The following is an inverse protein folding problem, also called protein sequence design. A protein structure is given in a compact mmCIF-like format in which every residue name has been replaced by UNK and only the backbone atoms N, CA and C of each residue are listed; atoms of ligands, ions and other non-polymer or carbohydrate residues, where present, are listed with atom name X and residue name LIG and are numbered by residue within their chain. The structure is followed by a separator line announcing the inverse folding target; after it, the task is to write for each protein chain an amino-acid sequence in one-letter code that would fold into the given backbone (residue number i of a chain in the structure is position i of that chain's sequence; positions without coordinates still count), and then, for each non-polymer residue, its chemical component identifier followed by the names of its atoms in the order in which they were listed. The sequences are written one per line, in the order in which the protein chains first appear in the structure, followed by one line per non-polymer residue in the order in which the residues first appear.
data_IF_739000244684
#
_entry.id   IF_739000244684
#
_cell.length_a   1.000
_cell.length_b   1.000
_cell.length_c   1.000
_cell.angle_alpha   90.00
_cell.angle_beta   90.00
_cell.angle_gamma   90.00
#
_symmetry.space_group_name_H-M   'P 1'
#
loop_
_entity.id
_entity.type
_entity.pdbx_description
1 polymer ?
#
# COMPACT_ATOMS: atom_id res chain seq x y z
N UNK A 1 44.19 -13.60 -20.57
CA UNK A 1 43.46 -14.20 -22.08
C UNK A 1 41.66 -13.68 -21.16
N UNK A 2 40.76 -13.24 -21.48
CA UNK A 2 39.93 -12.24 -21.90
C UNK A 2 38.76 -12.29 -21.08
N UNK A 3 38.82 -11.18 -19.71
CA UNK A 3 37.62 -10.60 -19.56
C UNK A 3 36.72 -10.40 -20.06
N UNK A 4 35.62 -10.87 -20.08
CA UNK A 4 34.54 -9.92 -20.65
C UNK A 4 33.44 -9.54 -20.21
N UNK A 5 33.22 -8.61 -19.81
CA UNK A 5 32.44 -7.20 -18.92
C UNK A 5 31.74 -7.60 -19.52
N UNK A 6 29.85 -8.08 -19.17
CA UNK A 6 29.09 -7.75 -19.60
C UNK A 6 28.17 -6.71 -19.22
N UNK A 7 28.19 -5.63 -20.04
CA UNK A 7 27.68 -4.20 -20.44
C UNK A 7 26.29 -4.83 -20.97
N UNK A 8 25.35 -5.07 -19.85
CA UNK A 8 23.54 -5.09 -20.06
C UNK A 8 23.11 -3.12 -20.47
N UNK A 9 23.11 -2.59 -22.00
CA UNK A 9 22.49 -2.30 -22.22
C UNK A 9 21.38 -1.83 -21.67
N UNK A 10 20.93 -0.53 -20.76
CA UNK A 10 19.31 -0.53 -20.70
C UNK A 10 18.89 0.23 -21.65
N UNK A 11 18.13 0.28 -22.12
CA UNK A 11 16.95 1.31 -22.92
C UNK A 11 15.45 1.76 -21.85
N UNK A 12 15.96 2.71 -20.93
CA UNK A 12 14.64 3.00 -20.65
C UNK A 12 14.21 4.65 -21.45
N UNK A 13 13.01 4.27 -21.75
CA UNK A 13 11.80 5.14 -22.25
C UNK A 13 10.70 5.20 -21.89
N UNK A 14 10.45 6.60 -21.13
CA UNK A 14 9.00 7.13 -20.20
C UNK A 14 9.30 6.66 -18.71
N UNK A 15 9.40 8.16 -18.03
CA UNK A 15 8.78 8.77 -16.79
C UNK A 15 7.39 8.12 -16.29
N UNK A 16 7.77 7.76 -15.01
CA UNK A 16 7.56 8.67 -13.77
C UNK A 16 8.45 7.18 -12.07
N UNK A 17 9.65 7.40 -12.13
CA UNK A 17 9.74 6.45 -11.01
C UNK A 17 10.70 6.72 -9.94
N UNK A 18 11.17 7.93 -8.93
CA UNK A 18 12.08 8.62 -7.72
C UNK A 18 11.82 7.72 -6.69
N UNK A 19 11.35 6.56 -6.91
CA UNK A 19 11.57 5.51 -5.63
C UNK A 19 12.63 4.48 -5.88
N UNK A 20 12.91 4.27 -7.23
CA UNK A 20 14.35 3.08 -7.28
C UNK A 20 15.14 3.77 -7.12
N UNK A 21 15.40 5.42 -7.72
CA UNK A 21 17.05 6.33 -7.36
C UNK A 21 17.09 6.04 -5.81
N UNK A 22 16.19 6.25 -4.91
CA UNK A 22 16.87 5.97 -3.90
C UNK A 22 17.42 4.76 -2.89
N UNK A 23 17.10 3.52 -3.45
CA UNK A 23 17.19 2.49 -3.18
C UNK A 23 18.53 2.26 -3.82
N UNK A 24 18.85 2.59 -5.53
CA UNK A 24 19.56 2.52 -6.42
C UNK A 24 21.18 2.89 -5.84
N UNK A 25 21.02 4.47 -4.77
CA UNK A 25 22.00 5.09 -3.93
C UNK A 25 22.47 4.53 -2.69
N UNK A 26 21.81 3.70 -2.41
CA UNK A 26 22.18 2.70 -0.99
C UNK A 26 22.96 1.87 -1.66
N UNK A 27 22.58 1.09 -2.30
CA UNK A 27 23.00 0.04 -3.01
C UNK A 27 24.85 0.29 -3.57
N UNK A 28 24.69 1.22 -4.20
CA UNK A 28 26.40 1.63 -4.95
C UNK A 28 27.05 2.32 -3.16
N UNK A 29 26.43 2.66 -2.12
CA UNK A 29 27.30 2.39 -1.17
C UNK A 29 28.07 1.94 -0.46
N UNK A 30 26.70 0.29 0.04
CA UNK A 30 27.16 -0.74 0.64
C UNK A 30 28.15 -1.75 -0.32
N UNK A 31 28.26 -1.83 -2.00
CA UNK A 31 28.90 -2.55 -2.43
C UNK A 31 30.68 -2.39 -2.17
N UNK A 32 31.26 -1.11 -1.32
CA UNK A 32 32.76 -0.65 -0.92
C UNK A 32 32.62 -1.12 0.50
N UNK A 33 31.82 -1.78 1.05
CA UNK A 33 32.39 -1.90 2.75
C UNK A 33 31.62 -3.49 3.69
N UNK A 34 32.41 -4.60 3.20
CA UNK A 34 32.80 -5.50 3.61
C UNK A 34 33.05 -5.84 5.04
N UNK A 35 32.30 -5.95 5.73
CA UNK A 35 32.39 -5.97 7.50
C UNK A 35 32.41 -7.94 7.25
N UNK A 36 33.47 -8.23 7.96
CA UNK A 36 33.83 -9.63 8.24
C UNK A 36 33.18 -10.16 9.64
N UNK A 37 32.01 -10.56 9.72
CA UNK A 37 31.31 -10.90 11.04
C UNK A 37 31.51 -12.42 11.64
N UNK A 38 32.45 -13.06 12.80
CA UNK A 38 32.72 -14.30 12.74
C UNK A 38 31.42 -15.17 12.75
N UNK A 39 31.31 -16.30 11.93
CA UNK A 39 30.44 -17.19 11.85
C UNK A 39 30.20 -18.70 12.43
N UNK A 40 29.36 -18.81 12.91
CA UNK A 40 28.45 -20.16 13.81
C UNK A 40 28.73 -21.37 13.03
N UNK A 41 29.64 -22.39 13.26
CA UNK A 41 29.74 -23.53 12.58
C UNK A 41 28.27 -23.99 11.56
N UNK A 42 27.94 -23.49 10.85
CA UNK A 42 26.90 -24.12 10.17
C UNK A 42 27.19 -25.23 9.62
N UNK A 43 25.60 -26.23 9.54
CA UNK A 43 25.84 -27.60 9.03
C UNK A 43 25.23 -27.80 7.19
N UNK A 44 26.38 -28.17 6.46
CA UNK A 44 25.23 -28.16 5.34
C UNK A 44 24.59 -29.34 5.13
N UNK A 45 23.78 -29.61 4.47
CA UNK A 45 22.86 -31.33 4.12
C UNK A 45 23.10 -30.97 2.35
N UNK A 46 23.42 -32.26 1.78
CA UNK A 46 23.52 -32.80 0.83
C UNK A 46 22.23 -33.34 0.34
N UNK A 47 21.74 -33.31 -0.65
CA UNK A 47 19.98 -33.65 -1.31
C UNK A 47 20.20 -34.06 -2.40
N UNK A 48 19.88 -35.24 -2.74
CA UNK A 48 20.53 -36.14 -4.14
C UNK A 48 18.58 -36.15 -4.55
N UNK A 49 18.29 -35.54 -5.51
CA UNK A 49 16.65 -35.01 -6.41
C UNK A 49 17.44 -34.87 -7.57
N UNK A 50 16.41 -35.67 -8.59
CA UNK A 50 16.79 -35.64 -9.99
C UNK A 50 15.12 -35.25 -10.14
N UNK A 51 14.87 -34.15 -11.64
CA UNK A 51 13.93 -34.15 -12.19
C UNK A 51 14.61 -33.79 -13.70
N UNK A 52 13.47 -33.74 -14.57
CA UNK A 52 13.95 -33.20 -16.39
C UNK A 52 14.01 -31.85 -16.31
N UNK A 53 13.32 -31.39 -15.23
CA UNK A 53 13.23 -29.52 -15.69
C UNK A 53 14.32 -28.97 -14.72
N UNK A 54 15.43 -29.83 -13.96
CA UNK A 54 16.95 -29.34 -13.14
C UNK A 54 15.98 -28.38 -11.98
N UNK A 55 14.88 -28.25 -11.63
CA UNK A 55 14.56 -27.77 -10.08
C UNK A 55 15.39 -28.35 -9.07
N UNK A 56 15.25 -29.53 -8.72
CA UNK A 56 15.85 -30.69 -7.78
C UNK A 56 16.79 -30.28 -7.42
N UNK A 57 16.94 -30.90 -5.96
CA UNK A 57 18.83 -31.10 -5.60
C UNK A 57 18.77 -30.19 -4.59
N UNK A 58 20.14 -29.69 -4.25
CA UNK A 58 20.32 -29.14 -3.18
C UNK A 58 20.80 -27.23 -3.38
N UNK A 59 20.27 -26.30 -2.37
CA UNK A 59 20.11 -25.38 -2.83
C UNK A 59 20.98 -24.55 -1.07
N UNK A 60 21.97 -23.72 -1.78
CA UNK A 60 22.47 -23.39 -0.28
C UNK A 60 21.41 -21.88 -0.28
N UNK A 61 22.08 -21.28 1.19
CA UNK A 61 21.09 -20.75 1.46
C UNK A 61 22.03 -19.30 2.66
N UNK A 62 21.47 -18.03 1.54
CA UNK A 62 22.27 -17.05 2.34
C UNK A 62 22.53 -17.07 3.48
N UNK A 63 20.52 -16.88 4.15
CA UNK A 63 20.27 -17.05 5.97
C UNK A 63 20.05 -18.05 6.10
N UNK A 64 20.22 -18.78 7.11
CA UNK A 64 18.97 -20.17 7.59
C UNK A 64 17.92 -19.53 7.93
N UNK A 65 16.86 -20.11 7.47
CA UNK A 65 15.50 -20.34 7.89
C UNK A 65 15.04 -21.45 8.46
N UNK A 66 15.47 -22.41 9.25
CA UNK A 66 15.55 -23.01 9.91
C UNK A 66 16.92 -23.63 10.84
N UNK A 67 16.50 -23.95 12.23
CA UNK A 67 18.00 -23.94 12.63
C UNK A 67 19.38 -23.02 12.63
N UNK A 68 20.43 -24.74 12.45
CA UNK A 68 21.59 -24.03 12.23
C UNK A 68 22.23 -24.14 10.53
N UNK A 69 21.54 -24.88 10.02
CA UNK A 69 21.63 -25.31 8.30
C UNK A 69 21.76 -24.55 7.27
N UNK A 70 22.85 -24.30 6.61
CA UNK A 70 22.88 -23.80 5.55
C UNK A 70 22.40 -24.36 3.86
N UNK A 71 22.12 -25.29 4.05
CA UNK A 71 20.96 -26.02 2.75
C UNK A 71 20.06 -26.81 2.72
N UNK A 72 19.28 -26.51 1.98
CA UNK A 72 17.61 -26.92 1.41
C UNK A 72 18.01 -27.86 0.40
N UNK A 73 16.66 -29.06 0.32
CA UNK A 73 16.59 -29.85 -0.38
C UNK A 73 15.52 -29.53 -1.59
N UNK A 74 15.49 -29.35 -2.57
CA UNK A 74 13.72 -29.20 -3.77
C UNK A 74 13.96 -30.49 -3.95
N UNK A 75 12.76 -31.02 -3.98
CA UNK A 75 12.22 -31.78 -4.87
C UNK A 75 11.18 -31.12 -5.76
N UNK A 76 11.13 -31.64 -6.79
CA UNK A 76 10.15 -30.93 -8.31
C UNK A 76 9.52 -32.38 -8.44
N UNK A 77 8.10 -32.40 -8.53
CA UNK A 77 7.29 -33.43 -9.63
C UNK A 77 6.38 -32.30 -10.26
N UNK A 78 6.61 -32.66 -11.76
CA UNK A 78 5.69 -32.14 -12.83
C UNK A 78 4.33 -32.93 -13.06
N UNK A 79 4.74 -34.18 -12.81
CA UNK A 79 3.29 -35.44 -12.73
C UNK A 79 2.87 -35.83 -11.70
N UNK A 80 2.14 -36.64 -11.31
CA UNK A 80 1.72 -37.65 -10.58
C UNK A 80 0.59 -38.48 -11.21
N UNK A 81 0.75 -39.66 -10.88
CA UNK A 81 -0.35 -40.97 -12.19
C UNK A 81 -0.71 -40.27 -13.10
N UNK A 82 0.23 -39.93 -13.94
CA UNK A 82 -0.12 -39.00 -15.33
C UNK A 82 -0.78 -37.58 -15.56
N UNK A 83 -0.93 -37.40 -14.22
CA UNK A 83 -1.68 -35.89 -14.23
C UNK A 83 -0.55 -34.72 -13.72
N UNK A 84 -0.63 -33.63 -14.54
CA UNK A 84 0.06 -32.49 -14.16
C UNK A 84 -0.07 -32.23 -12.82
N UNK A 85 1.11 -32.11 -11.95
CA UNK A 85 0.65 -31.42 -11.00
C UNK A 85 1.48 -30.59 -10.23
N UNK A 86 2.57 -30.16 -10.98
CA UNK A 86 4.10 -29.43 -10.54
C UNK A 86 4.02 -29.04 -8.85
N UNK A 87 4.54 -29.87 -8.53
CA UNK A 87 4.52 -30.03 -6.58
C UNK A 87 6.08 -29.67 -6.40
N UNK A 88 6.38 -28.22 -5.53
CA UNK A 88 7.66 -28.67 -5.36
C UNK A 88 7.35 -28.78 -3.35
N UNK A 89 8.32 -29.74 -2.91
CA UNK A 89 8.79 -30.01 -1.83
C UNK A 89 9.83 -29.43 -1.71
N UNK A 90 9.95 -28.98 -0.22
CA UNK A 90 11.35 -27.86 -0.02
C UNK A 90 11.50 -28.89 1.71
N UNK A 91 12.43 -29.37 1.20
CA UNK A 91 12.97 -30.44 2.83
C UNK A 91 13.99 -29.27 3.54
N UNK A 92 13.32 -29.18 4.72
CA UNK A 92 14.40 -28.28 5.99
C UNK A 92 14.99 -29.59 6.65
N UNK A 93 16.85 -29.34 6.82
CA UNK A 93 17.25 -30.48 7.48
C UNK A 93 16.76 -30.80 8.72
N UNK A 94 17.45 -32.06 9.36
CA UNK A 94 16.97 -32.67 10.13
C UNK A 94 17.21 -31.53 11.62
N UNK A 95 16.23 -31.83 12.52
CA UNK A 95 16.21 -31.01 13.71
C UNK A 95 16.74 -31.53 15.14
N UNK A 96 16.66 -30.83 16.15
CA UNK A 96 17.18 -31.76 17.51
C UNK A 96 16.73 -32.75 17.86
N UNK A 97 15.12 -32.96 17.31
CA UNK A 97 14.36 -34.37 17.53
C UNK A 97 14.52 -35.04 16.67
N UNK A 98 15.66 -35.35 15.15
CA UNK A 98 15.51 -36.20 14.39
C UNK A 98 14.35 -36.25 13.43
N UNK A 99 13.13 -35.26 13.83
CA UNK A 99 12.27 -34.98 12.49
C UNK A 99 12.72 -34.13 11.10
N UNK A 100 12.62 -34.78 10.26
CA UNK A 100 13.18 -33.65 9.04
C UNK A 100 11.59 -33.00 8.61
N UNK A 101 11.83 -31.84 8.35
CA UNK A 101 10.87 -30.66 8.55
C UNK A 101 10.61 -30.57 6.68
N UNK A 102 9.46 -30.74 6.47
CA UNK A 102 9.41 -30.55 4.90
C UNK A 102 8.35 -29.65 4.76
N UNK A 103 7.97 -28.46 3.70
CA UNK A 103 7.12 -27.95 3.25
C UNK A 103 7.04 -28.25 1.70
N UNK A 104 5.47 -28.00 1.28
CA UNK A 104 5.42 -28.52 -0.20
C UNK A 104 4.06 -27.44 -0.98
N UNK A 105 4.62 -27.05 -1.92
CA UNK A 105 3.91 -25.90 -2.40
C UNK A 105 3.37 -26.08 -4.05
N UNK A 106 2.23 -26.07 -4.94
CA UNK A 106 1.76 -26.08 -5.82
C UNK A 106 2.41 -24.66 -6.61
N UNK A 107 3.04 -25.11 -8.20
CA UNK A 107 3.46 -24.03 -8.77
C UNK A 107 1.71 -23.32 -9.19
N UNK A 108 2.18 -21.88 -9.15
CA UNK A 108 1.23 -21.18 -9.75
C UNK A 108 1.08 -21.42 -11.06
N UNK A 109 0.20 -22.03 -11.71
CA UNK A 109 0.26 -22.25 -13.25
C UNK A 109 0.26 -20.81 -13.90
N UNK A 110 -0.77 -20.19 -13.33
CA UNK A 110 -1.28 -18.38 -14.15
C UNK A 110 0.08 -17.44 -13.90
N UNK A 111 0.85 -17.85 -12.90
CA UNK A 111 1.85 -17.06 -13.24
C UNK A 111 3.60 -17.32 -14.19
N UNK A 112 3.52 -18.50 -14.12
CA UNK A 112 4.18 -19.93 -14.94
C UNK A 112 3.85 -19.13 -16.34
N UNK A 113 2.37 -19.47 -16.72
CA UNK A 113 2.13 -19.15 -18.08
C UNK A 113 2.29 -17.78 -18.87
N UNK A 114 2.09 -16.61 -17.29
CA UNK A 114 1.61 -15.79 -18.28
C UNK A 114 2.89 -14.72 -17.69
N UNK A 115 3.49 -14.54 -17.24
CA UNK A 115 4.71 -14.17 -16.19
C UNK A 115 5.82 -14.54 -16.11
N UNK A 116 6.03 -15.72 -16.92
CA UNK A 116 7.09 -16.49 -16.86
C UNK A 116 8.09 -17.01 -15.30
N UNK A 117 7.25 -16.74 -14.44
CA UNK A 117 7.63 -16.69 -13.13
C UNK A 117 7.24 -17.80 -12.21
N UNK A 118 7.81 -19.02 -11.85
CA UNK A 118 7.83 -19.87 -10.84
C UNK A 118 7.99 -19.79 -9.89
N UNK A 119 6.61 -19.66 -9.08
CA UNK A 119 6.09 -19.44 -7.62
C UNK A 119 5.09 -20.49 -6.94
N UNK A 120 5.57 -20.91 -5.95
CA UNK A 120 4.95 -22.17 -5.47
C UNK A 120 4.39 -21.53 -3.72
N UNK A 121 2.84 -21.74 -3.89
CA UNK A 121 2.31 -21.27 -2.28
C UNK A 121 2.53 -22.56 -1.76
N UNK A 122 3.10 -22.53 -0.58
CA UNK A 122 3.72 -23.46 -0.10
C UNK A 122 2.77 -23.87 1.09
N UNK A 123 2.89 -25.32 1.96
CA UNK A 123 1.95 -25.61 3.16
C UNK A 123 2.39 -26.41 3.75
N UNK A 124 2.53 -26.17 5.25
CA UNK A 124 3.43 -26.89 6.13
C UNK A 124 2.64 -27.85 6.57
N UNK A 125 3.56 -29.15 6.54
CA UNK A 125 2.98 -30.65 6.65
C UNK A 125 2.95 -31.08 7.76
N UNK A 126 4.32 -30.45 8.48
CA UNK A 126 5.22 -31.30 9.46
C UNK A 126 5.59 -30.37 11.00
N UNK A 127 5.27 -28.83 10.76
CA UNK A 127 5.42 -28.31 11.93
C UNK A 127 4.70 -28.18 13.43
N UNK A 128 5.20 -28.46 14.80
CA UNK A 128 4.71 -29.03 15.90
C UNK A 128 4.07 -27.24 16.00
N UNK A 129 2.93 -27.08 16.61
CA UNK A 129 2.34 -25.65 17.11
C UNK A 129 2.52 -24.70 16.35
N UNK A 130 2.75 -24.11 15.09
CA UNK A 130 2.00 -22.80 14.10
C UNK A 130 0.69 -23.41 14.02
N UNK A 131 -0.21 -22.48 13.81
CA UNK A 131 -1.17 -22.70 13.04
C UNK A 131 -0.71 -21.81 11.54
N UNK A 132 -0.14 -22.83 11.26
CA UNK A 132 0.59 -22.56 9.68
C UNK A 132 0.11 -21.98 8.28
N UNK A 133 -1.22 -22.46 8.05
CA UNK A 133 -2.13 -21.54 7.20
C UNK A 133 -2.46 -20.42 7.25
N UNK A 134 -1.56 -19.45 8.72
CA UNK A 134 -1.84 -18.28 7.98
C UNK A 134 -0.90 -17.24 8.32
N UNK A 135 0.77 -17.57 7.89
CA UNK A 135 1.69 -17.23 7.52
C UNK A 135 1.79 -17.35 5.84
N UNK A 136 1.72 -16.45 4.97
CA UNK A 136 1.99 -16.85 3.44
C UNK A 136 3.20 -17.07 3.55
N UNK A 137 3.17 -18.46 3.11
CA UNK A 137 4.49 -18.88 2.58
C UNK A 137 4.62 -19.13 1.80
N UNK A 138 5.95 -18.72 0.66
CA UNK A 138 6.40 -18.67 -0.88
C UNK A 138 7.47 -19.08 -1.09
N UNK A 139 7.63 -20.15 -1.95
CA UNK A 139 9.47 -19.96 -3.12
C UNK A 139 8.87 -19.17 -4.06
N UNK A 140 9.74 -18.56 -4.60
CA UNK A 140 9.29 -18.09 -6.06
C UNK A 140 11.37 -17.77 -6.65
N UNK A 141 11.63 -17.97 -8.26
CA UNK A 141 12.20 -18.04 -8.43
C UNK A 141 12.42 -16.63 -9.12
N UNK A 142 13.80 -15.80 -8.78
CA UNK A 142 14.04 -14.75 -9.34
C UNK A 142 15.09 -14.53 -10.08
N UNK A 143 15.86 -15.49 -10.25
CA UNK A 143 16.68 -15.71 -11.60
C UNK A 143 17.29 -17.18 -11.85
N UNK A 144 17.86 -17.59 -12.80
CA UNK A 144 18.19 -18.96 -13.25
C UNK A 144 18.76 -19.51 -11.61
N UNK A 145 18.45 -20.72 -11.57
CA UNK A 145 18.88 -21.22 -10.02
C UNK A 145 18.48 -20.54 -8.88
N UNK A 146 18.12 -19.43 -8.76
CA UNK A 146 17.94 -18.71 -7.32
C UNK A 146 16.29 -18.21 -7.58
N UNK A 147 16.05 -18.67 -6.05
CA UNK A 147 15.26 -18.55 -5.74
C UNK A 147 15.13 -18.20 -4.44
N UNK A 148 14.06 -17.59 -3.47
CA UNK A 148 13.52 -16.76 -2.75
C UNK A 148 12.98 -17.87 -1.60
N UNK A 149 12.99 -17.48 -0.35
CA UNK A 149 11.99 -18.19 0.97
C UNK A 149 11.48 -16.49 1.07
N UNK A 150 10.01 -16.96 1.16
CA UNK A 150 9.14 -15.50 1.17
C UNK A 150 8.54 -15.76 2.39
N UNK A 151 8.46 -14.90 3.01
CA UNK A 151 6.85 -14.87 4.33
C UNK A 151 6.19 -13.98 4.48
N UNK A 152 5.02 -13.46 4.04
CA UNK A 152 4.03 -12.34 3.93
C UNK A 152 4.68 -11.15 3.17
N UNK A 153 5.09 -11.64 1.82
CA UNK A 153 6.03 -11.35 0.91
C UNK A 153 7.09 -10.43 0.91
N UNK A 154 7.85 -11.27 2.37
CA UNK A 154 9.11 -10.36 2.21
C UNK A 154 10.19 -11.58 2.24
N UNK A 155 11.00 -11.30 1.79
CA UNK A 155 12.29 -11.99 1.53
C UNK A 155 12.90 -12.38 2.70
N UNK A 156 13.08 -14.09 2.89
CA UNK A 156 13.91 -14.11 4.14
C UNK A 156 15.36 -14.48 4.04
N UNK A 157 15.34 -14.98 2.77
CA UNK A 157 16.54 -16.35 2.26
C UNK A 157 16.48 -16.13 0.75
N UNK A 158 17.42 -16.08 0.47
CA UNK A 158 18.16 -16.28 -0.68
C UNK A 158 18.58 -17.68 -0.98
N UNK A 159 18.21 -18.59 -1.99
CA UNK A 159 18.46 -19.90 -2.44
C UNK A 159 19.27 -20.36 -3.20
N UNK A 160 20.23 -21.00 -3.71
CA UNK A 160 20.56 -20.90 -4.85
C UNK A 160 21.40 -22.22 -4.66
N UNK A 161 21.33 -23.03 -6.49
CA UNK A 161 22.27 -23.95 -6.21
C UNK A 161 23.89 -24.24 -6.53
N UNK A 162 24.05 -22.78 -6.93
CA UNK A 162 25.65 -22.47 -7.05
C UNK A 162 25.96 -21.40 -5.90
N UNK A 163 26.71 -21.84 -4.77
CA UNK A 163 26.77 -20.88 -3.25
C UNK A 163 27.52 -19.93 -3.79
N UNK A 164 27.99 -19.64 -4.86
CA UNK A 164 28.70 -18.36 -5.51
C UNK A 164 27.80 -17.04 -5.88
N UNK A 165 26.33 -17.55 -6.29
CA UNK A 165 25.63 -16.83 -6.81
C UNK A 165 25.30 -15.81 -5.39
N UNK A 166 25.15 -16.43 -4.65
CA UNK A 166 24.87 -15.87 -3.05
C UNK A 166 25.55 -14.89 -2.99
N UNK A 167 26.76 -14.59 -3.45
CA UNK A 167 27.84 -12.85 -3.39
C UNK A 167 26.57 -12.10 -3.97
N UNK A 168 26.01 -11.95 -5.05
CA UNK A 168 25.27 -11.28 -5.84
C UNK A 168 23.75 -11.11 -5.39
N UNK A 169 22.91 -11.61 -4.81
CA UNK A 169 21.77 -11.71 -4.76
C UNK A 169 21.82 -11.71 -2.98
N UNK A 170 22.56 -10.63 -2.42
CA UNK A 170 22.11 -10.39 -0.93
C UNK A 170 19.87 -10.41 -0.53
N UNK A 171 19.48 -10.58 0.01
CA UNK A 171 18.07 -10.85 0.47
C UNK A 171 16.94 -8.79 0.30
N UNK A 172 18.46 -7.69 0.24
CA UNK A 172 17.86 -6.61 -0.37
C UNK A 172 17.55 -6.32 -1.92
N UNK A 173 18.75 -6.86 -2.47
CA UNK A 173 18.56 -7.26 -3.88
C UNK A 173 17.56 -8.28 -4.40
N UNK A 174 17.34 -9.66 -4.02
CA UNK A 174 16.70 -10.39 -3.69
C UNK A 174 14.95 -9.82 -3.45
N UNK A 175 15.06 -9.50 -2.85
CA UNK A 175 13.12 -8.32 -2.67
C UNK A 175 13.43 -7.55 -3.53
N UNK A 176 14.00 -6.83 -4.15
CA UNK A 176 13.53 -5.86 -4.79
C UNK A 176 13.42 -6.80 -6.56
N UNK A 177 13.96 -7.36 -7.02
CA UNK A 177 14.03 -8.67 -8.09
C UNK A 177 12.56 -9.26 -7.51
N UNK A 178 11.93 -9.70 -6.47
CA UNK A 178 10.93 -10.20 -6.11
C UNK A 178 9.60 -9.50 -6.24
N UNK A 179 9.94 -8.06 -6.18
CA UNK A 179 8.89 -7.02 -5.98
C UNK A 179 8.53 -6.87 -7.43
N UNK A 180 9.73 -6.62 -8.19
CA UNK A 180 9.10 -6.48 -9.79
C UNK A 180 8.67 -7.40 -10.08
N UNK A 181 8.87 -8.93 -10.33
CA UNK A 181 8.28 -10.05 -11.17
C UNK A 181 6.74 -9.76 -10.57
N UNK A 182 6.61 -9.46 -8.80
CA UNK A 182 5.03 -9.45 -8.28
C UNK A 182 4.15 -7.71 -8.87
N UNK A 183 4.86 -7.32 -8.97
CA UNK A 183 4.54 -5.79 -9.42
C UNK A 183 3.75 -5.77 -10.84
N UNK A 184 4.43 -7.04 -11.52
CA UNK A 184 3.59 -7.20 -12.63
C UNK A 184 2.13 -8.05 -12.84
N UNK A 185 2.58 -8.62 -11.73
CA UNK A 185 1.06 -9.64 -11.47
C UNK A 185 -0.09 -8.43 -11.24
N UNK A 186 0.38 -7.75 -9.93
CA UNK A 186 -0.63 -6.93 -8.97
C UNK A 186 -1.30 -6.00 -9.54
N UNK A 187 -0.61 -5.68 -10.57
CA UNK A 187 -1.07 -4.65 -11.58
C UNK A 187 -2.19 -5.39 -12.79
N UNK A 188 -1.97 -6.57 -13.20
CA UNK A 188 -2.95 -6.85 -14.07
C UNK A 188 -4.26 -7.38 -13.35
N UNK A 189 -3.90 -8.46 -12.22
CA UNK A 189 -4.97 -8.50 -11.17
C UNK A 189 -5.55 -7.18 -10.41
N UNK A 190 -4.99 -5.68 -10.54
CA UNK A 190 -5.56 -4.09 -10.15
C UNK A 190 -6.16 -3.93 -11.56
N UNK A 191 -5.77 -4.14 -12.65
CA UNK A 191 -6.24 -3.73 -13.90
C UNK A 191 -7.99 -4.37 -13.77
N UNK A 192 -7.73 -5.35 -13.74
CA UNK A 192 -9.02 -7.02 -14.02
C UNK A 192 -9.80 -6.58 -13.02
N UNK A 193 -9.50 -5.88 -11.91
CA UNK A 193 -10.46 -5.19 -10.84
C UNK A 193 -11.01 -3.90 -11.10
N UNK A 194 -9.92 -3.50 -11.63
CA UNK A 194 -10.77 -1.65 -11.68
C UNK A 194 -11.79 -2.00 -12.91
N UNK A 195 -11.32 -2.70 -13.88
CA UNK A 195 -12.22 -2.50 -15.24
C UNK A 195 -13.73 -3.04 -15.09
N UNK A 196 -14.06 -4.27 -13.63
CA UNK A 196 -15.32 -4.19 -13.33
C UNK A 196 -15.94 -3.13 -12.60
N UNK A 197 -15.22 -2.45 -11.94
CA UNK A 197 -15.12 -1.41 -11.00
C UNK A 197 -15.89 -0.30 -11.76
N UNK A 198 -15.00 -0.34 -12.94
CA UNK A 198 -15.68 0.93 -14.03
C UNK A 198 -17.29 0.82 -14.72
N UNK A 199 -17.42 -0.79 -14.90
CA UNK A 199 -18.88 -1.25 -14.95
C UNK A 199 -20.07 -0.30 -14.18
N UNK A 200 -19.82 -0.16 -12.81
CA UNK A 200 -20.99 0.89 -12.45
C UNK A 200 -20.93 2.37 -13.24
N UNK A 201 -21.49 2.67 -13.37
CA UNK A 201 -21.59 4.13 -14.01
C UNK A 201 -21.62 5.39 -12.57
N UNK A 202 -21.55 5.68 -11.86
CA UNK A 202 -21.20 6.13 -10.73
C UNK A 202 -19.98 6.69 -10.40
N UNK A 203 -19.47 5.02 -9.93
CA UNK A 203 -17.60 5.05 -9.86
C UNK A 203 -17.25 6.16 -11.11
N UNK A 204 -17.34 4.81 -12.20
CA UNK A 204 -16.91 5.20 -13.70
C UNK A 204 -16.74 7.10 -13.70
N UNK A 205 -17.56 7.63 -13.88
CA UNK A 205 -18.38 9.06 -14.32
C UNK A 205 -17.55 10.47 -12.80
N UNK A 206 -17.34 9.15 -11.50
CA UNK A 206 -16.25 10.11 -10.42
C UNK A 206 -14.87 9.55 -10.19
N UNK A 207 -14.30 8.51 -11.04
CA UNK A 207 -13.13 8.51 -11.13
C UNK A 207 -11.88 9.61 -10.62
N UNK A 208 -11.08 9.57 -9.61
CA UNK A 208 -10.07 10.90 -9.10
C UNK A 208 -10.95 12.00 -8.70
N UNK A 209 -11.88 12.01 -8.76
CA UNK A 209 -13.22 12.78 -7.98
C UNK A 209 -13.56 13.10 -6.42
N UNK A 210 -13.46 13.74 -6.01
CA UNK A 210 -14.11 14.17 -4.88
C UNK A 210 -16.09 14.51 -4.49
N UNK A 211 -16.95 13.74 -4.32
CA UNK A 211 -18.19 13.97 -4.15
C UNK A 211 -18.33 14.36 -2.34
N UNK A 212 -19.18 15.20 -2.88
CA UNK A 212 -20.28 15.82 -1.10
C UNK A 212 -21.25 15.60 -1.38
N UNK A 213 -21.87 15.00 0.58
CA UNK A 213 -23.21 15.19 1.12
C UNK A 213 -23.49 15.73 2.13
N UNK A 214 -24.79 15.65 2.54
CA UNK A 214 -25.06 16.33 4.24
C UNK A 214 -24.75 14.95 5.17
N UNK A 215 -24.86 13.89 4.93
CA UNK A 215 -24.51 12.63 5.43
C UNK A 215 -23.67 11.95 5.01
N UNK A 216 -23.07 10.81 5.85
CA UNK A 216 -21.80 9.89 5.74
C UNK A 216 -22.71 8.78 4.63
N UNK A 217 -23.83 8.27 5.40
CA UNK A 217 -24.94 7.16 4.35
C UNK A 217 -24.96 7.73 3.54
N UNK A 218 -25.36 8.87 2.81
CA UNK A 218 -25.36 9.17 0.91
C UNK A 218 -24.11 8.84 0.90
N UNK A 219 -23.33 9.00 1.06
CA UNK A 219 -21.56 8.46 0.32
C UNK A 219 -21.66 7.26 0.14
N UNK A 220 -21.62 6.08 0.99
CA UNK A 220 -21.34 5.07 0.51
C UNK A 220 -23.06 3.91 1.04
N UNK A 221 -23.45 2.83 0.46
CA UNK A 221 -23.69 1.63 0.99
C UNK A 221 -23.14 0.88 1.79
N UNK A 222 -23.11 1.14 2.94
CA UNK A 222 -22.06 -0.13 3.27
C UNK A 222 -22.72 -1.59 3.01
N UNK A 223 -22.60 -2.43 2.08
CA UNK A 223 -23.08 -3.50 1.73
C UNK A 223 -22.74 -4.90 3.15
N UNK A 224 -23.55 -5.95 3.16
CA UNK A 224 -23.07 -6.93 4.10
C UNK A 224 -21.75 -7.40 3.80
N UNK A 225 -21.03 -7.42 4.79
CA UNK A 225 -19.66 -7.78 5.05
C UNK A 225 -18.70 -8.47 3.55
N UNK A 226 -19.44 -9.25 2.62
CA UNK A 226 -18.77 -9.33 1.78
C UNK A 226 -18.95 -8.52 0.59
N UNK A 227 -19.67 -7.86 0.32
CA UNK A 227 -20.04 -6.99 -1.07
C UNK A 227 -19.06 -5.90 -1.14
N UNK A 228 -18.55 -5.47 -2.26
CA UNK A 228 -17.80 -4.02 -2.83
C UNK A 228 -19.12 -3.14 -2.46
N UNK A 229 -18.60 -1.96 -1.50
CA UNK A 229 -19.20 -1.04 -1.34
C UNK A 229 -19.54 -0.13 -2.11
N UNK A 230 -20.85 -0.07 -2.65
CA UNK A 230 -21.64 0.74 -3.63
C UNK A 230 -22.59 1.66 -3.85
N UNK A 231 -22.49 2.95 -4.49
CA UNK A 231 -23.01 4.02 -4.45
C UNK A 231 -23.84 4.40 -5.57
N UNK A 232 -24.53 4.55 -5.25
CA UNK A 232 -26.28 5.10 -6.20
C UNK A 232 -26.09 6.17 -6.72
N UNK A 233 -25.00 7.20 -6.16
CA UNK A 233 -25.19 8.92 -6.38
C UNK A 233 -26.28 9.57 -6.13
N UNK A 234 -27.66 9.52 -5.57
CA UNK A 234 -28.29 9.87 -5.16
C UNK A 234 -28.19 11.32 -4.15
N UNK A 235 -27.17 10.81 -3.24
CA UNK A 235 -27.15 11.90 -2.02
C UNK A 235 -25.91 13.02 -2.49
N UNK A 236 -25.56 12.82 -3.59
CA UNK A 236 -24.45 13.94 -3.92
C UNK A 236 -24.97 15.01 -3.69
N UNK A 237 -23.91 15.50 -3.42
CA UNK A 237 -24.79 17.71 -3.02
C UNK A 237 -23.11 18.06 -3.68
N UNK A 238 -23.69 19.53 -4.89
CA UNK A 238 -22.65 20.00 -5.36
C UNK A 238 -23.15 21.73 -4.77
N UNK A 239 -23.93 22.00 -4.05
CA UNK A 239 -24.34 22.71 -2.98
C UNK A 239 -24.83 22.61 -1.88
N UNK A 240 -24.54 22.98 -0.41
CA UNK A 240 -24.41 23.10 1.02
C UNK A 240 -24.16 23.89 1.57
N UNK A 241 -25.57 24.03 2.55
CA UNK A 241 -25.83 25.51 3.61
C UNK A 241 -24.73 24.89 4.43
N UNK A 242 -24.04 25.85 4.34
CA UNK A 242 -22.52 26.48 5.82
C UNK A 242 -23.29 25.57 7.09
N UNK A 243 -24.08 25.75 7.50
CA UNK A 243 -24.95 25.24 8.70
C UNK A 243 -25.38 23.89 8.82
N UNK A 244 -24.98 23.28 7.67
CA UNK A 244 -25.42 21.51 7.89
C UNK A 244 -23.85 20.66 7.90
N UNK A 245 -24.23 19.36 8.17
CA UNK A 245 -22.66 19.04 7.92
C UNK A 245 -22.13 18.57 6.23
N UNK A 246 -21.12 18.76 6.18
CA UNK A 246 -20.52 18.58 4.81
C UNK A 246 -19.38 17.26 4.97
N UNK A 247 -19.89 16.16 3.87
CA UNK A 247 -19.55 15.21 3.71
C UNK A 247 -18.37 14.86 2.59
N UNK A 248 -17.29 14.23 2.19
CA UNK A 248 -16.87 14.33 1.07
C UNK A 248 -16.73 12.08 1.21
N UNK A 249 -16.64 11.94 0.05
CA UNK A 249 -16.05 10.79 -0.63
C UNK A 249 -14.94 11.01 -1.63
N UNK A 250 -13.89 10.62 -2.11
CA UNK A 250 -12.62 10.63 -2.72
C UNK A 250 -13.01 8.95 -3.90
N UNK A 251 -13.23 9.25 -4.65
CA UNK A 251 -12.93 8.19 -5.54
C UNK A 251 -11.77 7.91 -6.86
N UNK A 252 -10.86 6.49 -6.49
CA UNK A 252 -9.73 6.64 -6.81
C UNK A 252 -9.49 5.27 -7.99
N UNK A 253 -8.76 5.50 -9.52
CA UNK A 253 -8.74 4.80 -10.13
C UNK A 253 -8.45 3.15 -9.50
N UNK A 254 -7.23 3.38 -8.52
CA UNK A 254 -6.53 2.35 -7.71
C UNK A 254 -6.45 2.55 -6.05
N UNK A 255 -6.71 1.74 -5.77
CA UNK A 255 -6.52 2.10 -4.02
C UNK A 255 -5.31 2.76 -3.85
N UNK A 256 -5.20 4.14 -3.24
CA UNK A 256 -4.13 4.98 -3.05
C UNK A 256 -2.75 3.76 -2.31
N UNK A 257 -3.02 2.61 -1.39
CA UNK A 257 -2.32 2.14 -0.96
C UNK A 257 -1.64 1.57 -1.91
N UNK A 258 -2.24 0.79 -3.06
CA UNK A 258 -1.39 0.08 -4.22
C UNK A 258 -0.17 0.88 -5.11
N UNK A 259 -1.03 2.34 -4.99
CA UNK A 259 0.05 2.96 -5.87
C UNK A 259 1.06 3.76 -5.25
N UNK A 260 0.78 4.01 -3.92
CA UNK A 260 1.68 4.63 -3.03
C UNK A 260 1.88 4.38 -1.68
N UNK A 261 2.84 3.36 -1.42
CA UNK A 261 2.53 2.44 -0.62
C UNK A 261 3.22 3.00 0.74
N UNK A 262 2.92 3.82 1.80
CA UNK A 262 2.94 4.36 3.35
C UNK A 262 3.53 6.02 2.78
N UNK A 263 2.96 6.55 1.71
CA UNK A 263 3.00 7.51 1.75
C UNK A 263 2.10 7.93 2.19
N UNK A 264 2.56 9.98 2.72
CA UNK A 264 1.56 10.78 3.34
C UNK A 264 0.28 11.30 2.42
N UNK A 265 -1.27 11.18 2.86
CA UNK A 265 -2.19 11.89 2.19
C UNK A 265 -2.64 13.35 2.74
N UNK A 266 -2.27 14.51 1.85
CA UNK A 266 -2.58 15.50 2.20
C UNK A 266 -3.80 16.19 1.56
N UNK A 267 -4.31 16.94 2.34
CA UNK A 267 -5.54 17.64 1.79
C UNK A 267 -5.42 19.08 1.74
N UNK A 268 -5.76 19.79 0.69
CA UNK A 268 -6.10 21.15 0.48
C UNK A 268 -6.56 22.02 0.61
N UNK A 269 -7.35 22.88 0.46
CA UNK A 269 -8.55 23.68 0.57
C UNK A 269 -8.32 24.62 0.12
N UNK A 270 -9.23 24.82 -0.87
CA UNK A 270 -9.23 26.61 -1.63
C UNK A 270 -10.41 27.12 -1.44
N UNK A 271 -10.20 28.29 -1.08
CA UNK A 271 -11.58 29.15 -1.76
C UNK A 271 -11.06 30.78 -1.48
N UNK A 272 -11.50 31.37 -2.17
CA UNK A 272 -11.60 32.95 -2.73
C UNK A 272 -9.96 33.38 -2.55
N UNK A 273 -9.27 32.70 -3.73
CA UNK A 273 -7.79 32.66 -3.83
C UNK A 273 -6.99 32.29 -2.42
N UNK A 274 -7.37 32.01 -1.88
CA UNK A 274 -6.94 31.54 -0.28
C UNK A 274 -6.61 30.41 -0.29
N UNK A 275 -5.38 29.26 0.20
CA UNK A 275 -5.36 27.83 0.27
C UNK A 275 -4.73 27.63 1.63
N UNK A 276 -5.53 26.31 2.21
CA UNK A 276 -4.98 25.96 3.25
C UNK A 276 -4.87 24.58 3.52
N UNK A 277 -3.88 23.53 4.07
CA UNK A 277 -3.60 22.40 3.96
C UNK A 277 -3.35 21.59 5.57
N UNK A 278 -3.82 20.25 5.59
CA UNK A 278 -3.44 19.91 6.35
C UNK A 278 -2.14 19.28 7.17
N UNK A 279 -1.23 19.23 5.92
CA UNK A 279 0.66 19.45 6.49
C UNK A 279 0.83 20.64 6.67
N UNK A 280 0.19 21.65 6.33
CA UNK A 280 0.64 23.15 6.73
C UNK A 280 0.11 23.54 8.01
N UNK A 281 -1.53 23.19 8.23
CA UNK A 281 -1.74 23.37 9.47
C UNK A 281 -0.94 22.56 10.90
N UNK A 282 -0.77 21.39 10.79
CA UNK A 282 -0.04 20.45 10.99
C UNK A 282 1.19 21.26 11.95
N UNK A 283 1.93 21.90 10.77
CA UNK A 283 3.23 22.63 11.05
C UNK A 283 3.46 23.91 12.35
N UNK A 284 1.96 24.28 12.60
CA UNK A 284 2.15 25.43 13.09
C UNK A 284 2.41 24.65 14.71
N UNK A 285 2.10 23.69 15.08
CA UNK A 285 2.32 23.06 16.21
C UNK A 285 2.05 21.99 16.60
N UNK A 286 2.75 21.13 17.48
CA UNK A 286 2.05 19.94 18.86
C UNK A 286 0.22 20.25 18.87
N UNK A 287 -0.02 20.92 19.07
CA UNK A 287 -2.16 21.12 19.44
C UNK A 287 -2.19 20.39 17.79
N UNK A 288 -1.55 21.73 16.72
CA UNK A 288 -2.54 21.09 15.48
C UNK A 288 -2.50 19.75 15.14
N UNK A 289 -0.79 19.57 15.42
CA UNK A 289 -0.83 18.12 14.80
C UNK A 289 -1.81 17.42 15.80
N UNK A 290 -1.93 17.33 16.96
CA UNK A 290 -3.05 16.52 17.00
C UNK A 290 -4.74 16.55 16.88
N UNK A 291 -4.90 17.56 16.34
CA UNK A 291 -6.26 17.53 15.98
C UNK A 291 -6.59 17.43 14.10
N UNK A 292 -4.92 17.06 13.92
CA UNK A 292 -5.22 16.99 12.25
C UNK A 292 -4.60 15.85 12.49
N UNK A 293 -4.50 14.32 12.62
CA UNK A 293 -3.66 13.03 12.41
C UNK A 293 -2.84 13.20 10.98
N UNK A 294 -2.04 12.61 10.58
CA UNK A 294 -1.18 12.23 9.47
C UNK A 294 -2.77 11.49 8.72
N UNK A 295 -2.73 11.38 7.52
CA UNK A 295 -3.34 10.37 7.19
C UNK A 295 -2.08 9.48 6.04
N UNK A 296 -2.20 8.34 5.89
CA UNK A 296 -1.42 7.34 4.87
C UNK A 296 -2.09 6.48 4.07
N UNK A 297 -1.62 6.48 2.33
CA UNK A 297 -2.58 5.92 1.60
C UNK A 297 -2.49 4.51 2.51
N UNK A 298 -1.52 3.26 3.37
CA UNK A 298 -1.73 2.51 3.80
C UNK A 298 -3.38 2.02 4.62
N UNK A 299 -4.09 2.97 5.05
CA UNK A 299 -5.45 3.16 5.81
C UNK A 299 -6.34 3.57 3.95
N UNK A 300 -6.29 3.63 2.97
CA UNK A 300 -6.92 3.64 1.56
C UNK A 300 -6.87 2.04 0.70
N UNK A 301 -7.58 1.31 1.61
CA UNK A 301 -7.66 0.25 1.17
C UNK A 301 -8.94 -0.13 -0.27
N UNK A 302 -9.43 0.75 -0.11
CA UNK A 302 -10.67 0.61 -1.23
C UNK A 302 -10.20 1.85 -2.24
N UNK A 303 -10.89 1.53 -3.57
CA UNK A 303 -11.21 2.62 -4.28
C UNK A 303 -12.01 3.69 -4.23
N UNK A 304 -12.75 3.78 -3.07
CA UNK A 304 -13.30 4.85 -2.77
C UNK A 304 -12.81 5.12 -1.40
N UNK A 305 -13.08 6.28 -0.56
CA UNK A 305 -12.09 6.55 1.01
C UNK A 305 -13.51 7.61 0.96
N UNK A 306 -13.97 7.98 2.59
CA UNK A 306 -14.29 8.89 3.12
C UNK A 306 -13.31 9.15 4.16
N UNK A 307 -12.02 10.14 4.36
CA UNK A 307 -11.54 10.72 5.72
C UNK A 307 -12.07 11.30 6.76
N UNK A 308 -12.85 11.71 6.53
CA UNK A 308 -13.87 12.44 7.26
C UNK A 308 -14.94 13.03 6.92
N UNK A 309 -15.85 13.86 7.65
CA UNK A 309 -16.78 15.04 7.15
C UNK A 309 -15.70 16.20 7.40
N UNK A 310 -15.94 17.40 6.52
CA UNK A 310 -15.49 18.56 6.75
C UNK A 310 -15.97 19.54 7.96
N UNK A 311 -17.31 19.01 8.35
CA UNK A 311 -18.22 19.76 9.56
C UNK A 311 -19.02 18.58 10.26
N UNK A 312 -19.11 18.36 11.29
CA UNK A 312 -20.24 17.24 11.75
C UNK A 312 -20.63 17.89 13.18
N UNK A 313 -21.73 17.55 12.66
CA UNK A 313 -22.58 18.33 13.95
C UNK A 313 -23.73 17.55 14.89
N UNK A 314 -22.77 16.58 16.37
CA UNK A 314 -23.17 15.65 16.71
C UNK A 314 -23.77 16.20 18.01
N UNK A 315 -24.97 15.68 18.48
CA UNK A 315 -25.78 15.81 19.68
C UNK A 315 -24.94 15.62 20.88
N UNK A 316 -24.13 14.37 20.73
CA UNK A 316 -23.64 13.29 21.48
C UNK A 316 -22.36 13.85 21.95
N UNK A 317 -21.34 14.50 21.92
CA UNK A 317 -20.14 15.10 21.69
C UNK A 317 -20.27 16.32 21.66
N UNK A 318 -20.08 16.86 22.36
CA UNK A 318 -19.90 18.51 22.89
C UNK A 318 -19.09 19.51 22.35
N UNK A 319 -18.09 18.51 20.87
CA UNK A 319 -17.33 19.16 20.36
C UNK A 319 -17.48 18.82 19.16
N UNK A 320 -18.05 19.37 17.79
CA UNK A 320 -17.91 19.84 16.52
C UNK A 320 -17.00 19.01 15.68
N UNK A 321 -17.16 17.85 15.08
CA UNK A 321 -15.42 17.46 14.35
C UNK A 321 -15.68 17.83 13.28
N UNK A 322 -14.73 19.11 13.44
CA UNK A 322 -14.83 19.92 11.87
C UNK A 322 -13.12 19.37 11.55
N UNK A 323 -12.85 18.97 9.91
CA UNK A 323 -11.36 19.38 9.89
C UNK A 323 -10.88 20.57 9.95
N UNK A 324 -9.87 20.59 10.85
CA UNK A 324 -9.15 21.96 11.71
C UNK A 324 -8.54 22.46 10.35
N UNK A 325 -8.07 22.17 8.80
CA UNK A 325 -7.47 22.62 8.37
C UNK A 325 -8.73 23.43 7.25
N UNK A 326 -9.64 23.08 7.29
CA UNK A 326 -10.64 23.46 6.76
C UNK A 326 -11.30 24.60 6.97
N UNK A 327 -11.15 24.18 9.07
CA UNK A 327 -11.85 25.76 9.78
C UNK A 327 -11.08 26.84 9.64
N UNK A 328 -9.28 26.71 9.62
CA UNK A 328 -8.33 28.09 9.46
C UNK A 328 -9.08 28.30 8.35
N UNK A 329 -8.95 27.88 7.37
CA UNK A 329 -9.38 28.44 5.49
C UNK A 329 -10.33 29.14 5.64
N UNK A 330 -11.65 28.76 6.24
CA UNK A 330 -12.90 29.65 6.65
C UNK A 330 -12.87 30.69 7.27
N UNK A 331 -12.18 30.52 8.65
CA UNK A 331 -11.71 31.35 10.03
C UNK A 331 -11.14 32.79 8.88
N UNK A 332 -9.67 32.08 8.38
CA UNK A 332 -9.08 33.00 7.37
C UNK A 332 -9.97 34.06 6.26
N UNK A 333 -11.33 33.60 6.30
CA UNK A 333 -12.14 34.01 5.04
C UNK A 333 -13.57 35.38 5.79
N UNK A 334 -13.33 34.86 7.38
CA UNK A 334 -14.55 35.36 8.01
C UNK A 334 -15.22 37.02 7.89
N UNK A 335 -14.07 37.96 7.54
CA UNK A 335 -14.72 39.04 7.13
C UNK A 335 -15.29 39.20 5.84
N UNK A 336 -15.15 38.48 4.97
CA UNK A 336 -15.41 38.01 3.83
C UNK A 336 -16.62 37.42 3.43
N UNK A 337 -17.32 36.62 4.40
CA UNK A 337 -18.48 36.00 4.24
C UNK A 337 -19.81 36.75 4.52
N UNK A 338 -20.66 37.06 3.40
CA UNK A 338 -21.68 37.87 3.55
C UNK A 338 -23.25 36.90 3.56
N UNK A 339 -24.26 37.15 4.24
CA UNK A 339 -25.65 36.36 4.60
C UNK A 339 -26.11 36.42 3.15
N UNK A 340 -26.42 34.94 2.50
CA UNK A 340 -26.65 34.81 1.34
C UNK A 340 -26.10 34.56 0.30
N UNK A 341 -25.03 34.60 0.92
CA UNK A 341 -23.71 34.57 -1.07
C UNK A 341 -23.24 32.56 -0.73
N UNK A 342 -22.63 32.49 -1.73
CA UNK A 342 -22.16 31.51 -1.99
C UNK A 342 -21.17 31.16 -2.25
N UNK A 343 -20.32 30.03 -1.74
CA UNK A 343 -18.77 30.22 -2.12
C UNK A 343 -18.06 28.92 -2.74
N UNK A 344 -17.38 29.29 -3.53
CA UNK A 344 -17.02 27.78 -4.53
C UNK A 344 -15.65 27.42 -3.50
N UNK A 345 -15.68 26.19 -2.85
CA UNK A 345 -14.91 25.79 -2.38
C UNK A 345 -14.34 24.46 -2.93
N UNK A 346 -12.93 24.28 -3.16
CA UNK A 346 -12.10 23.12 -3.88
C UNK A 346 -11.53 22.31 -2.88
N UNK A 347 -11.55 21.19 -2.57
CA UNK A 347 -10.75 20.04 -2.20
C UNK A 347 -10.02 19.09 -2.80
N UNK A 348 -8.89 19.07 -2.49
CA UNK A 348 -8.10 18.11 -3.43
C UNK A 348 -7.09 17.66 -2.68
N UNK A 349 -7.37 16.42 -2.88
CA UNK A 349 -5.95 15.22 -2.26
C UNK A 349 -4.94 14.99 -2.70
N UNK A 350 -3.90 14.65 -2.17
CA UNK A 350 -2.47 14.82 -2.49
C UNK A 350 -1.60 13.74 -1.95
N UNK A 351 -0.94 12.91 -2.89
CA UNK A 351 0.41 12.80 -2.03
C UNK A 351 1.09 13.40 -1.67
N UNK A 352 1.62 13.31 -0.35
CA UNK A 352 2.80 14.08 -0.16
C UNK A 352 3.78 13.13 0.55
N UNK A 353 4.94 13.73 0.03
CA UNK A 353 6.68 13.33 0.22
C UNK A 353 7.25 14.15 0.53
N UNK A 354 8.00 14.08 2.07
CA UNK A 354 8.76 15.04 2.32
C UNK A 354 8.15 16.43 2.66
N UNK A 355 6.69 16.61 2.70
CA UNK A 355 6.06 18.02 2.78
C UNK A 355 5.38 18.65 1.58
N UNK A 356 5.74 17.86 0.44
CA UNK A 356 5.94 18.15 -0.90
C UNK A 356 5.09 17.56 -1.61
N UNK A 357 3.95 18.27 -2.03
CA UNK A 357 2.59 17.67 -2.61
C UNK A 357 3.18 17.26 -4.20
N UNK A 358 3.00 15.66 -4.21
CA UNK A 358 3.09 15.11 -5.61
C UNK A 358 2.26 14.87 -6.61
N UNK A 359 1.60 13.83 -6.69
CA UNK A 359 0.49 13.36 -7.31
C UNK A 359 -0.69 14.25 -6.83
N UNK A 360 -1.25 14.44 -7.65
CA UNK A 360 -3.42 14.34 -7.39
C UNK A 360 -4.32 13.09 -7.34
N UNK A 361 -4.60 12.94 -6.20
CA UNK A 361 -5.25 11.77 -6.17
C UNK A 361 -6.72 11.78 -6.49
N UNK A 362 -6.89 13.27 -5.99
CA UNK A 362 -8.79 13.11 -6.31
C UNK A 362 -8.79 14.91 -6.23
N UNK A 363 -9.76 15.47 -6.38
CA UNK A 363 -9.82 16.99 -6.84
C UNK A 363 -12.05 16.78 -6.26
N UNK A 364 -12.46 18.01 -5.96
CA UNK A 364 -13.60 18.20 -6.22
C UNK A 364 -14.05 19.46 -5.58
N UNK A 365 -15.12 20.08 -6.50
CA UNK A 365 -15.99 21.35 -5.75
C UNK A 365 -17.34 21.58 -5.11
N UNK A 366 -17.30 22.14 -4.13
CA UNK A 366 -18.54 22.33 -3.37
C UNK A 366 -19.19 23.86 -3.41
N UNK A 367 -20.34 24.40 -3.31
CA UNK A 367 -20.68 25.23 -2.92
C UNK A 367 -21.07 25.63 -1.79
N UNK A 368 -20.83 26.24 -1.10
CA UNK A 368 -20.76 26.58 0.16
C UNK A 368 -22.00 27.55 0.38
N UNK A 369 -23.09 27.81 0.97
CA UNK A 369 -23.91 28.84 0.90
C UNK A 369 -23.74 29.32 2.80
N UNK A 370 -23.70 30.67 2.24
CA UNK A 370 -23.47 31.20 4.07
C UNK A 370 -25.18 32.30 4.43
N UNK A 371 -25.64 31.24 4.61
CA UNK A 371 -27.33 31.50 5.04
C UNK A 371 -27.26 32.13 6.34
N UNK A 372 -28.42 32.71 6.95
CA UNK A 372 -28.37 33.63 7.93
C UNK A 372 -29.06 32.54 8.92
N UNK A 373 -29.26 31.29 9.17
CA UNK A 373 -28.88 30.37 9.85
C UNK A 373 -27.34 29.40 10.15
N UNK A 374 -26.83 30.00 8.94
CA UNK A 374 -25.06 29.88 8.69
C UNK A 374 -24.75 31.06 9.75
N UNK A 375 -25.16 31.99 9.55
CA UNK A 375 -24.25 33.17 10.33
C UNK A 375 -24.38 32.90 11.86
N UNK A 376 -25.95 32.80 12.07
CA UNK A 376 -26.39 32.48 13.24
C UNK A 376 -25.23 31.14 14.14
N UNK A 377 -25.11 30.50 13.68
CA UNK A 377 -24.63 29.08 14.04
C UNK A 377 -23.17 29.65 14.28
N UNK A 378 -22.56 30.26 13.38
CA UNK A 378 -21.15 30.84 13.53
C UNK A 378 -20.86 31.73 14.59
N UNK A 379 -21.57 32.48 14.56
CA UNK A 379 -21.25 33.81 15.03
C UNK A 379 -22.09 34.18 16.82
N UNK A 380 -23.11 33.47 17.01
CA UNK A 380 -23.48 33.07 18.53
C UNK A 380 -22.66 33.10 19.45
N UNK A 381 -22.92 33.05 20.75
CA UNK A 381 -21.52 32.65 21.68
C UNK A 381 -21.91 31.14 21.81
N UNK A 382 -20.21 30.52 22.15
CA UNK A 382 -20.32 29.31 21.87
C UNK A 382 -20.06 28.52 20.42
N UNK A 383 -20.68 29.99 19.47
CA UNK A 383 -20.80 29.64 18.10
C UNK A 383 -19.68 28.64 17.27
N UNK A 384 -19.52 28.41 16.64
CA UNK A 384 -18.31 27.90 15.69
C UNK A 384 -16.93 28.50 15.82
N UNK A 385 -17.28 30.33 15.71
CA UNK A 385 -16.04 31.15 15.86
C UNK A 385 -15.43 31.05 17.05
N UNK A 386 -16.27 30.91 18.06
CA UNK A 386 -16.00 31.17 19.44
C UNK A 386 -14.90 30.23 19.63
N UNK A 387 -15.80 28.94 19.49
CA UNK A 387 -14.72 27.25 19.38
C UNK A 387 -13.52 27.62 18.83
N UNK A 388 -13.25 28.09 17.85
CA UNK A 388 -12.28 27.91 16.93
C UNK A 388 -11.11 28.97 17.58
N UNK A 389 -11.99 30.07 18.11
CA UNK A 389 -10.58 31.19 18.48
C UNK A 389 -10.07 30.43 20.09
N UNK A 390 -11.01 29.87 20.64
CA UNK A 390 -10.23 28.95 21.94
C UNK A 390 -9.57 28.13 21.87
N UNK A 391 -9.86 27.55 20.22
CA UNK A 391 -8.40 26.44 20.30
C UNK A 391 -7.35 27.69 19.65
N UNK A 392 -7.55 28.59 18.99
CA UNK A 392 -6.50 29.56 18.74
C UNK A 392 -5.21 29.93 19.49
N UNK A 393 -6.41 30.44 20.75
CA UNK A 393 -5.33 31.01 22.30
C UNK A 393 -5.23 30.13 23.05
N UNK A 394 -4.92 29.08 23.16
CA UNK A 394 -5.19 28.27 24.09
C UNK A 394 -3.24 27.12 23.33
#
# INVERSE_FOLDING_TARGET
MKVTTLLLSFFIAFTTVNTTTAQFGKLAEKLLKGKSDKKPKSKEVMYDFSDPTGMSGTYYMNKSVVGSFTTIGFSFQEKIDGEIENILTVTFGKTYDKKTYYESGRLSEKYRNKYKFDYFAMRAHSMPDTDVNARGHAIAKIADDVYVFIIEDVVQSVLAKDKAALTDYDVETAQVLYDQKMKAIKKTELDKETASWMENKIFKNNVNKIVFAERNDLLCKRGLMNKKPMVDGKGFKSSIDMNKNVYYMAFFKYPPKDMFPGKEVNIVYEMNGASDSRVDCRAKGSKWGKMIPRLETSSFDDRQHSPRGLRFYSSYRSNWVQDYAFMNLLYSQKSKLMIGKTYDVTVKMYVNVDGENQDLLAEGLIRLEYSSAAHESFTKSEGVWDLFEDFLNE
#
